data_IF_607752766649
#
_entry.id   IF_607752766649
#
_cell.length_a   1.000
_cell.length_b   1.000
_cell.length_c   1.000
_cell.angle_alpha   90.00
_cell.angle_beta   90.00
_cell.angle_gamma   90.00
#
_symmetry.space_group_name_H-M   'P 1'
#
loop_
_entity.id
_entity.type
_entity.pdbx_description
1 polymer ?
#
# COMPACT_ATOMS: atom_id res chain seq x y z
N UNK A 1 9.95 5.63 -4.52
CA UNK A 1 9.02 6.05 -3.21
C UNK A 1 8.47 5.37 -2.89
N UNK A 2 8.30 5.00 -1.37
CA UNK A 2 7.52 4.24 -0.88
C UNK A 2 6.43 5.37 0.12
N UNK A 3 4.91 5.73 0.18
CA UNK A 3 4.10 6.33 0.92
C UNK A 3 3.31 4.79 1.75
N UNK A 4 3.56 5.26 3.08
CA UNK A 4 3.11 3.94 4.21
C UNK A 4 2.48 5.03 4.53
N UNK A 5 1.28 4.32 5.52
CA UNK A 5 -0.08 4.56 6.41
C UNK A 5 -1.10 3.73 6.69
N UNK A 6 -2.34 4.44 7.47
CA UNK A 6 -2.63 3.27 7.92
C UNK A 6 -4.36 3.39 7.47
N UNK A 7 -5.17 2.42 7.12
CA UNK A 7 -6.81 2.45 7.05
C UNK A 7 -7.29 2.51 8.19
N UNK A 8 -7.62 3.32 8.94
CA UNK A 8 -8.96 2.96 10.98
C UNK A 8 -9.74 3.80 10.13
N UNK A 9 -10.92 3.93 11.32
CA UNK A 9 -11.29 2.55 12.06
C UNK A 9 -11.61 1.97 10.59
N UNK A 10 -11.20 0.58 10.50
CA UNK A 10 -12.23 -0.47 9.98
C UNK A 10 -13.54 -1.51 10.79
N UNK A 11 -14.83 -2.11 10.36
CA UNK A 11 -15.39 -2.76 10.70
C UNK A 11 -15.04 -3.89 11.10
N UNK A 12 -14.85 -4.80 12.17
CA UNK A 12 -13.91 -5.78 12.54
C UNK A 12 -14.16 -7.12 11.31
N UNK A 13 -13.16 -7.42 11.00
CA UNK A 13 -13.17 -8.85 10.05
C UNK A 13 -12.96 -10.09 11.13
N UNK A 14 -13.45 -11.13 10.42
CA UNK A 14 -12.98 -12.04 10.16
C UNK A 14 -11.47 -12.55 10.90
N UNK A 15 -11.25 -13.03 12.27
CA UNK A 15 -9.73 -12.54 13.08
C UNK A 15 -9.52 -11.91 13.76
N UNK A 16 -10.47 -10.83 13.55
CA UNK A 16 -10.24 -9.86 15.19
C UNK A 16 -10.00 -8.25 14.32
N UNK A 17 -9.01 -8.23 13.32
CA UNK A 17 -8.50 -7.22 12.44
C UNK A 17 -9.79 -6.30 12.10
N UNK A 18 -8.73 -5.20 12.67
CA UNK A 18 -9.57 -3.98 12.63
C UNK A 18 -9.00 -2.50 11.96
N UNK A 19 -7.62 -2.84 11.54
CA UNK A 19 -7.00 -1.69 11.01
C UNK A 19 -6.36 -2.37 9.53
N UNK A 20 -6.20 -1.88 8.68
CA UNK A 20 -5.21 -2.09 7.38
C UNK A 20 -4.00 -1.01 7.20
N UNK A 21 -2.44 -1.56 7.59
CA UNK A 21 -1.34 -1.10 6.97
C UNK A 21 -1.76 -0.87 5.50
N UNK A 22 -0.87 -0.16 4.54
CA UNK A 22 -0.95 0.17 3.37
C UNK A 22 0.28 1.12 2.98
N UNK A 23 0.98 0.55 1.69
CA UNK A 23 2.07 1.07 1.22
C UNK A 23 2.00 1.19 -0.48
N UNK A 24 2.15 2.69 -0.82
CA UNK A 24 1.91 2.67 -2.19
C UNK A 24 3.51 3.57 -2.55
N UNK A 25 3.97 2.29 -3.61
CA UNK A 25 4.95 3.05 -4.49
C UNK A 25 4.25 4.17 -5.36
N UNK A 26 4.91 5.33 -5.13
CA UNK A 26 4.41 6.29 -5.97
C UNK A 26 4.40 6.44 -7.62
N UNK A 27 5.98 5.94 -7.96
CA UNK A 27 6.22 5.68 -9.52
C UNK A 27 5.34 4.78 -9.84
N UNK A 28 5.30 3.51 -9.85
CA UNK A 28 4.43 2.26 -10.15
C UNK A 28 3.01 2.34 -9.96
N UNK A 29 2.51 3.54 -8.54
CA UNK A 29 1.21 3.16 -8.52
C UNK A 29 1.08 1.90 -8.06
N UNK A 30 2.12 1.02 -7.27
CA UNK A 30 1.89 -0.22 -6.84
C UNK A 30 1.52 0.11 -5.60
N UNK A 31 -0.12 -1.00 -5.03
CA UNK A 31 -0.24 -0.89 -3.62
C UNK A 31 0.20 -2.25 -3.21
N UNK A 32 0.64 -2.09 -1.92
CA UNK A 32 0.55 -3.30 -0.97
C UNK A 32 -0.25 -3.02 0.32
N UNK A 33 -0.52 -3.90 0.76
CA UNK A 33 -1.73 -3.79 2.33
C UNK A 33 -1.68 -5.22 2.98
N UNK A 34 -1.84 -5.17 4.11
CA UNK A 34 -2.04 -6.07 5.34
C UNK A 34 -3.33 -6.16 6.02
N UNK A 35 -4.07 -6.73 6.75
CA UNK A 35 -5.25 -6.32 7.79
C UNK A 35 -3.62 -6.42 9.09
N UNK A 36 -4.60 -5.58 10.09
CA UNK A 36 -3.99 -5.75 11.41
C UNK A 36 -5.26 -5.57 12.62
N UNK A 37 -4.74 -6.48 13.87
CA UNK A 37 -5.19 -6.30 14.79
C UNK A 37 -4.74 -5.38 15.56
N UNK A 38 -3.82 -5.43 15.40
CA UNK A 38 -3.10 -3.85 16.49
C UNK A 38 -1.81 -3.49 15.63
N UNK A 39 -2.02 -2.06 15.84
CA UNK A 39 -0.87 -1.26 15.10
C UNK A 39 -0.19 -0.93 16.07
N UNK A 40 0.92 -1.72 15.82
CA UNK A 40 2.41 -1.94 16.28
C UNK A 40 3.48 -1.42 15.47
N UNK A 41 4.47 -1.21 16.37
CA UNK A 41 6.03 -1.14 15.44
C UNK A 41 6.66 -2.10 14.87
N UNK A 42 6.37 -3.40 15.55
CA UNK A 42 6.88 -4.85 15.12
C UNK A 42 6.31 -4.92 14.14
N UNK A 43 4.91 -5.04 13.77
CA UNK A 43 3.68 -5.02 12.76
C UNK A 43 4.21 -4.31 11.51
N UNK A 44 4.57 -3.10 11.76
CA UNK A 44 4.74 -2.15 10.72
C UNK A 44 6.33 -2.45 10.20
N UNK A 45 7.31 -2.64 10.73
CA UNK A 45 8.65 -3.38 10.51
C UNK A 45 8.26 -4.32 9.72
N UNK A 46 7.50 -5.36 10.21
CA UNK A 46 7.70 -6.84 9.62
C UNK A 46 6.94 -6.84 7.87
N UNK A 47 6.09 -5.72 7.92
CA UNK A 47 5.11 -5.52 6.68
C UNK A 47 5.91 -4.62 6.11
N UNK A 48 7.12 -3.74 6.26
CA UNK A 48 7.96 -2.86 5.02
C UNK A 48 8.91 -4.64 4.78
N UNK A 49 9.37 -4.96 5.45
CA UNK A 49 10.30 -5.95 5.46
C UNK A 49 9.87 -6.60 4.45
N UNK A 50 8.79 -7.66 4.42
CA UNK A 50 8.05 -8.59 3.90
C UNK A 50 7.81 -7.95 2.52
N UNK A 51 6.79 -7.03 2.51
CA UNK A 51 5.71 -6.56 1.48
C UNK A 51 7.09 -5.49 0.27
N UNK A 52 8.09 -5.05 0.85
CA UNK A 52 8.91 -4.21 -0.04
C UNK A 52 10.05 -4.25 0.36
N UNK A 53 10.80 -4.36 1.06
CA UNK A 53 12.39 -5.02 1.11
C UNK A 53 12.45 -6.28 0.32
N UNK A 54 11.90 -7.19 0.83
CA UNK A 54 12.15 -8.73 -0.21
C UNK A 54 11.19 -8.89 -1.35
N UNK A 55 10.46 -7.66 -2.26
CA UNK A 55 9.89 -8.12 -3.00
C UNK A 55 10.38 -7.17 -3.81
N UNK A 56 10.66 -5.94 -4.01
CA UNK A 56 10.95 -4.54 -4.67
C UNK A 56 12.33 -4.32 -4.18
N UNK A 57 12.84 -4.18 -3.46
CA UNK A 57 14.20 -4.48 -2.99
C UNK A 57 14.28 -3.16 -1.90
N UNK A 58 15.40 -2.34 -1.35
CA UNK A 58 15.48 -1.48 -0.81
C UNK A 58 14.88 -0.25 -1.37
N UNK A 59 13.89 1.24 -0.70
CA UNK A 59 13.57 1.91 -1.08
C UNK A 59 15.22 2.93 -0.61
N UNK A 60 14.97 4.06 -1.73
CA UNK A 60 15.59 5.14 -1.06
C UNK A 60 14.80 5.77 -0.20
N UNK A 61 13.43 5.87 -0.32
CA UNK A 61 13.05 6.87 0.49
C UNK A 61 11.73 6.08 1.29
N UNK A 62 11.30 6.60 2.19
CA UNK A 62 10.03 6.26 2.44
C UNK A 62 8.88 7.23 3.75
N UNK A 63 7.99 7.68 3.08
CA UNK A 63 6.96 8.78 3.81
C UNK A 63 6.24 8.31 4.60
N UNK A 64 6.12 8.39 5.54
CA UNK A 64 5.36 8.03 6.84
C UNK A 64 4.54 9.06 7.36
N UNK A 65 2.94 9.05 7.90
CA UNK A 65 2.53 10.02 9.01
C UNK A 65 3.60 9.99 10.16
N UNK A 66 2.93 10.78 11.45
CA UNK A 66 3.90 11.09 12.63
C UNK A 66 3.48 9.98 13.28
N UNK A 67 2.66 9.06 12.85
CA UNK A 67 2.28 7.66 14.02
C UNK A 67 3.24 6.97 14.41
N UNK A 68 2.61 7.28 15.83
CA UNK A 68 4.29 6.67 16.88
C UNK A 68 4.65 5.21 16.34
N UNK A 69 3.95 4.64 15.67
CA UNK A 69 4.38 3.21 14.87
C UNK A 69 5.07 2.93 13.65
N UNK A 70 5.49 4.55 13.52
CA UNK A 70 6.56 4.65 12.55
C UNK A 70 7.79 5.65 12.68
N UNK A 71 7.49 5.92 14.17
CA UNK A 71 9.01 7.20 14.58
C UNK A 71 8.85 6.05 15.75
N UNK A 72 9.17 4.91 15.66
CA UNK A 72 9.75 4.05 16.93
C UNK A 72 11.31 3.75 16.94
N UNK A 73 11.81 3.75 17.79
CA UNK A 73 13.45 3.43 17.79
C UNK A 73 13.94 2.44 16.62
N UNK A 74 13.17 1.30 16.85
CA UNK A 74 13.71 0.18 15.87
C UNK A 74 13.42 0.07 14.62
N UNK A 75 12.18 1.12 14.14
CA UNK A 75 12.03 1.45 12.57
C UNK A 75 12.76 2.59 12.04
N UNK A 76 13.26 3.07 13.18
CA UNK A 76 14.69 4.16 12.55
C UNK A 76 15.79 3.37 12.12
N UNK A 77 15.94 2.35 13.23
CA UNK A 77 17.12 1.47 13.50
C UNK A 77 17.28 0.58 12.03
N UNK A 78 16.03 0.09 11.48
CA UNK A 78 15.82 -0.47 10.30
C UNK A 78 16.17 0.36 9.02
N UNK A 79 15.44 1.50 9.15
CA UNK A 79 15.45 2.31 8.16
C UNK A 79 17.41 2.84 7.85
N UNK A 80 18.23 3.04 8.74
CA UNK A 80 18.93 3.51 8.82
C UNK A 80 20.69 2.21 8.64
N UNK A 81 19.75 0.91 9.37
CA UNK A 81 20.38 -0.14 8.83
C UNK A 81 20.37 -0.27 7.31
N UNK A 82 19.84 -0.18 6.35
CA UNK A 82 19.14 -0.41 5.15
C UNK A 82 19.50 1.18 4.34
N UNK A 83 20.07 1.85 4.86
CA UNK A 83 20.51 3.84 4.01
C UNK A 83 18.87 3.65 3.72
N UNK A 84 17.87 3.69 4.77
CA UNK A 84 16.61 4.25 3.61
C UNK A 84 16.44 5.56 4.38
N UNK A 85 16.06 6.76 3.66
CA UNK A 85 15.76 8.02 3.83
C UNK A 85 13.98 7.77 4.44
N UNK A 86 13.71 8.41 5.81
CA UNK A 86 12.76 8.35 6.22
C UNK A 86 12.23 9.50 6.41
N UNK A 87 10.89 10.24 5.82
CA UNK A 87 10.48 11.49 5.94
C UNK A 87 8.93 11.34 6.67
N UNK A 88 9.06 11.99 7.58
CA UNK A 88 7.68 11.96 8.41
C UNK A 88 6.98 13.13 7.41
N UNK A 89 5.73 12.79 7.24
CA UNK A 89 4.00 13.61 7.10
C UNK A 89 4.10 14.73 7.71
N UNK A 90 4.99 15.65 8.20
CA UNK A 90 4.40 17.02 9.42
C UNK A 90 3.43 17.83 8.20
N UNK A 91 2.20 18.51 9.20
CA UNK A 91 1.28 19.66 8.49
C UNK A 91 1.99 21.07 8.58
N UNK A 92 3.38 20.85 8.95
CA UNK A 92 4.33 22.18 8.45
C UNK A 92 4.70 22.51 7.21
N UNK A 93 4.96 21.24 6.04
CA UNK A 93 5.25 20.96 5.15
C UNK A 93 4.46 20.65 4.10
N UNK A 94 3.34 20.78 3.01
CA UNK A 94 2.42 20.76 2.86
C UNK A 94 2.90 20.96 1.19
N UNK A 95 3.34 21.63 0.87
CA UNK A 95 4.08 21.66 -0.73
C UNK A 95 4.82 20.43 -1.03
N UNK A 96 5.83 20.06 -0.25
CA UNK A 96 6.51 18.52 -0.73
C UNK A 96 5.46 17.57 -0.54
N UNK A 97 4.69 17.59 1.20
CA UNK A 97 4.15 16.67 0.84
C UNK A 97 2.60 16.33 0.14
N UNK A 98 2.50 17.52 -0.27
CA UNK A 98 0.92 17.47 -0.76
C UNK A 98 0.28 16.69 -1.71
N UNK A 99 1.09 16.38 -2.95
CA UNK A 99 1.07 15.33 -4.01
C UNK A 99 0.49 13.92 -3.55
N UNK A 100 1.59 13.83 -2.82
CA UNK A 100 2.05 12.70 -1.92
C UNK A 100 1.12 12.05 -1.20
N UNK A 101 0.76 13.00 -0.23
CA UNK A 101 -0.89 12.79 0.55
C UNK A 101 -1.89 12.69 -0.07
N UNK A 102 -2.24 13.84 -0.79
CA UNK A 102 -3.46 13.25 -2.23
C UNK A 102 -3.15 12.02 -2.63
N UNK A 103 -2.72 11.49 -2.97
CA UNK A 103 -2.70 9.81 -3.72
C UNK A 103 -2.47 9.58 -2.80
N UNK A 104 -2.07 9.28 -1.76
CA UNK A 104 -2.28 8.50 -0.40
C UNK A 104 -3.92 8.17 0.08
N UNK A 105 -4.31 9.41 0.13
CA UNK A 105 -5.40 10.13 0.48
C UNK A 105 -6.61 9.13 -0.28
N UNK A 106 -6.69 9.42 -1.75
CA UNK A 106 -7.39 9.21 -2.50
C UNK A 106 -7.57 7.47 -2.54
N UNK A 107 -6.37 6.68 -2.72
CA UNK A 107 -5.83 5.40 -2.74
C UNK A 107 -6.55 4.72 -1.51
N UNK A 108 -6.29 5.27 -0.23
CA UNK A 108 -7.15 4.68 1.14
C UNK A 108 -8.51 5.40 1.06
N UNK A 109 -9.24 6.02 0.60
CA UNK A 109 -10.38 6.67 0.22
C UNK A 109 -10.70 5.49 -0.70
N UNK A 110 -10.43 5.31 -1.44
CA UNK A 110 -11.10 3.99 -2.75
C UNK A 110 -10.97 2.38 -2.19
N UNK A 111 -9.73 2.09 -1.41
CA UNK A 111 -10.00 0.76 -0.71
C UNK A 111 -10.60 0.52 0.59
N UNK A 112 -10.67 1.91 1.30
CA UNK A 112 -11.46 2.21 2.54
C UNK A 112 -13.03 1.76 2.02
N UNK A 113 -13.45 2.32 0.73
CA UNK A 113 -14.58 2.15 0.58
C UNK A 113 -15.00 0.79 -0.60
N UNK A 114 -14.28 -0.01 -0.87
CA UNK A 114 -14.44 -1.14 -1.42
C UNK A 114 -14.07 -2.03 -0.67
N UNK A 115 -13.26 -1.80 0.95
CA UNK A 115 -13.55 -2.77 1.90
C UNK A 115 -14.47 -2.58 2.83
N UNK A 116 -15.27 -1.88 2.97
CA UNK A 116 -16.44 -1.63 3.71
C UNK A 116 -17.57 -2.36 3.19
N UNK A 117 -17.77 -2.35 1.62
CA UNK A 117 -18.52 -3.35 0.87
C UNK A 117 -18.66 -4.54 1.31
N UNK A 118 -17.51 -5.16 2.03
CA UNK A 118 -17.25 -6.55 2.16
C UNK A 118 -17.47 -7.07 3.63
N UNK A 119 -17.85 -5.55 4.36
CA UNK A 119 -18.31 -6.15 6.00
C UNK A 119 -17.35 -7.22 6.55
N UNK A 120 -17.66 -7.51 7.52
CA UNK A 120 -16.48 -8.68 8.32
C UNK A 120 -15.79 -9.68 7.17
N UNK A 121 -15.95 -9.66 5.98
CA UNK A 121 -14.97 -10.49 5.30
C UNK A 121 -13.96 -9.32 4.65
N UNK A 122 -13.89 -8.45 4.99
CA UNK A 122 -13.13 -7.42 4.15
C UNK A 122 -11.62 -7.80 4.41
N UNK A 123 -11.17 -8.42 5.03
CA UNK A 123 -9.64 -8.81 5.44
C UNK A 123 -9.48 -10.01 4.09
N UNK A 124 -10.17 -11.10 4.57
CA UNK A 124 -10.46 -12.25 3.38
C UNK A 124 -10.35 -12.03 1.96
N UNK A 125 -10.95 -10.56 1.65
CA UNK A 125 -11.29 -9.74 0.53
C UNK A 125 -10.21 -9.25 0.15
N UNK A 126 -9.26 -8.43 0.84
CA UNK A 126 -7.87 -7.37 0.61
C UNK A 126 -7.36 -7.80 -0.86
N UNK A 127 -6.72 -9.33 -1.12
CA UNK A 127 -5.79 -9.87 -1.77
C UNK A 127 -6.75 -9.65 -3.13
N UNK A 128 -8.04 -9.53 -3.19
CA UNK A 128 -8.53 -9.07 -4.35
C UNK A 128 -9.14 -8.01 -5.02
N UNK A 129 -9.44 -7.52 -3.81
CA UNK A 129 -9.26 -5.44 -3.84
C UNK A 129 -7.88 -4.91 -4.32
N UNK A 130 -6.87 -5.80 -4.22
CA UNK A 130 -5.43 -5.07 -4.54
C UNK A 130 -5.31 -5.80 -5.74
N UNK A 131 -5.93 -6.65 -6.26
CA UNK A 131 -5.51 -7.30 -7.48
C UNK A 131 -6.03 -6.34 -8.49
N UNK A 132 -7.28 -6.30 -8.45
CA UNK A 132 -8.28 -5.19 -8.99
C UNK A 132 -7.76 -3.82 -9.28
N UNK A 133 -7.06 -3.42 -8.06
CA UNK A 133 -6.68 -2.14 -8.35
C UNK A 133 -5.22 -2.04 -9.01
N UNK A 134 -4.63 -3.34 -9.15
CA UNK A 134 -3.18 -3.40 -9.80
C UNK A 134 -3.18 -3.60 -11.17
N UNK A 135 -4.66 -4.46 -11.44
CA UNK A 135 -4.82 -4.41 -12.90
C UNK A 135 -5.66 -3.34 -13.31
N UNK A 136 -5.48 -2.24 -13.00
CA UNK A 136 -6.89 -1.60 -13.54
C UNK A 136 -6.12 -0.58 -13.83
N UNK A 137 -6.00 0.37 -15.25
CA UNK A 137 -5.24 1.48 -15.52
C UNK A 137 -5.67 2.39 -14.45
N UNK A 138 -4.93 3.72 -14.80
CA UNK A 138 -4.46 4.53 -13.15
C UNK A 138 -4.56 6.28 -14.64
N UNK A 139 -5.87 7.04 -13.96
CA UNK A 139 -5.99 7.94 -14.62
C UNK A 139 -4.64 8.91 -15.28
N UNK A 140 -3.94 8.81 -13.60
CA UNK A 140 -2.49 9.49 -13.51
C UNK A 140 -1.64 9.15 -14.96
N UNK A 141 -1.53 8.11 -15.07
CA UNK A 141 -0.55 7.28 -15.90
C UNK A 141 -1.03 6.49 -17.45
N UNK A 142 -2.26 6.68 -17.27
CA UNK A 142 -2.89 5.69 -19.02
C UNK A 142 -2.21 4.30 -18.66
N UNK A 143 -1.53 3.61 -17.03
CA UNK A 143 -1.07 2.67 -17.38
C UNK A 143 -1.25 2.06 -16.06
N UNK A 144 -1.56 0.50 -16.05
CA UNK A 144 -1.75 -0.90 -14.57
C UNK A 144 -0.26 -0.45 -13.88
N UNK A 145 -1.19 -0.22 -12.40
CA UNK A 145 -0.01 -0.53 -11.87
C UNK A 145 1.21 -1.53 -11.97
N UNK A 146 0.54 -2.75 -12.54
CA UNK A 146 1.18 -4.11 -12.81
C UNK A 146 1.87 -3.70 -14.25
N UNK A 147 1.67 -3.54 -15.12
CA UNK A 147 2.54 -3.12 -16.14
C UNK A 147 3.75 -2.29 -15.62
N UNK A 148 3.36 -1.41 -15.07
CA UNK A 148 4.42 -0.38 -14.92
C UNK A 148 5.86 -1.29 -13.58
N UNK A 149 4.99 -1.98 -12.94
CA UNK A 149 5.80 -2.54 -12.04
C UNK A 149 6.67 -3.60 -12.69
N UNK A 150 6.33 -4.55 -13.56
CA UNK A 150 7.00 -5.67 -13.69
C UNK A 150 6.88 -5.71 -15.82
N UNK A 151 6.82 -4.45 -16.21
CA UNK A 151 7.19 -4.40 -17.57
C UNK A 151 5.81 -5.02 -18.66
N UNK A 152 5.26 -5.61 -18.14
CA UNK A 152 3.77 -6.48 -19.24
C UNK A 152 2.82 -6.41 -17.82
N UNK A 153 1.56 -6.16 -19.18
CA UNK A 153 0.52 -6.75 -18.38
C UNK A 153 -0.01 -7.67 -17.75
N UNK A 154 -0.66 -7.40 -16.67
CA UNK A 154 -1.03 -9.08 -16.24
C UNK A 154 -2.14 -9.23 -16.86
N UNK A 155 -2.37 -11.10 -17.12
CA UNK A 155 -3.82 -11.39 -18.05
C UNK A 155 -4.40 -11.84 -16.84
N UNK A 156 -5.46 -11.12 -17.05
CA UNK A 156 -7.44 -10.77 -16.14
C UNK A 156 -8.25 -11.65 -16.56
N UNK A 157 -9.17 -12.25 -15.50
CA UNK A 157 -10.09 -13.14 -16.07
C UNK A 157 -10.75 -13.20 -17.39
N UNK A 158 -10.97 -11.76 -17.48
CA UNK A 158 -11.64 -11.95 -19.29
C UNK A 158 -11.06 -11.95 -20.46
N UNK A 159 -9.53 -11.98 -20.33
CA UNK A 159 -8.65 -13.12 -20.94
C UNK A 159 -8.62 -14.10 -21.35
N UNK A 160 -8.70 -14.58 -19.98
CA UNK A 160 -8.91 -16.34 -19.92
C UNK A 160 -10.34 -16.60 -20.89
N UNK A 161 -11.20 -15.95 -20.62
CA UNK A 161 -12.56 -15.98 -21.24
C UNK A 161 -12.84 -15.90 -22.91
N UNK A 162 -11.88 -15.18 -23.31
CA UNK A 162 -12.10 -15.00 -25.08
C UNK A 162 -10.92 -15.48 -25.69
N UNK A 163 -10.02 -16.23 -25.02
CA UNK A 163 -8.90 -16.68 -26.06
C UNK A 163 -7.79 -15.56 -26.40
N UNK A 164 -7.46 -14.77 -25.08
CA UNK A 164 -6.67 -13.71 -25.67
C UNK A 164 -5.49 -14.06 -26.72
N UNK A 165 -4.14 -13.63 -27.39
CA UNK A 165 -3.33 -14.38 -27.74
C UNK A 165 -2.44 -14.68 -26.54
N UNK A 166 -2.52 -13.83 -25.13
CA UNK A 166 -1.60 -13.49 -24.34
C UNK A 166 -1.60 -14.71 -23.26
N UNK A 167 -2.63 -15.61 -23.54
CA UNK A 167 -3.04 -16.63 -22.93
C UNK A 167 -2.69 -18.47 -23.14
#
# INVERSE_FOLDING_TARGET
MWGIDLIDPMPTATGGAKHAIVAVDYFTKWVEAEPLVHITEANTISFVKKNILYRFGIPNTIITDNGTQFDGRKFRELCDKYGINNYYASPAHPQTNGQTEAVNKIIKHNLKAKLATKRGSWADKLPQVLWAYRTTERGSTGETPYSMAYGAEAVIPVETSFSSPRV
#
